data_IF_734391750629
#
_entry.id   IF_734391750629
#
_cell.length_a   1.000
_cell.length_b   1.000
_cell.length_c   1.000
_cell.angle_alpha   90.00
_cell.angle_beta   90.00
_cell.angle_gamma   90.00
#
_symmetry.space_group_name_H-M   'P 1'
#
loop_
_entity.id
_entity.type
_entity.pdbx_description
1 polymer ?
#
# COMPACT_ATOMS: atom_id res chain seq x y z
N UNK A 1 5.48 -46.59 -7.21
CA UNK A 1 6.44 -45.55 -8.19
C UNK A 1 5.44 -44.68 -9.38
N UNK A 2 4.53 -43.55 -9.28
CA UNK A 2 5.68 -42.27 -8.83
C UNK A 2 4.54 -41.66 -8.60
N UNK A 3 4.01 -40.67 -7.15
CA UNK A 3 3.42 -39.54 -6.90
C UNK A 3 4.08 -39.25 -7.67
N UNK A 4 3.52 -38.04 -8.65
CA UNK A 4 3.61 -36.81 -9.15
C UNK A 4 3.37 -35.61 -8.24
N UNK A 5 4.04 -35.14 -7.26
CA UNK A 5 3.63 -34.19 -6.86
C UNK A 5 3.98 -32.85 -6.85
N UNK A 6 3.39 -32.31 -7.92
CA UNK A 6 3.47 -31.00 -8.62
C UNK A 6 3.34 -29.77 -7.36
N UNK A 7 4.48 -29.91 -6.99
CA UNK A 7 4.72 -28.60 -6.30
C UNK A 7 4.26 -27.50 -6.96
N UNK A 8 3.40 -26.85 -6.20
CA UNK A 8 2.83 -25.35 -7.20
C UNK A 8 3.04 -24.62 -5.66
N UNK A 9 4.18 -24.14 -6.01
CA UNK A 9 4.37 -22.54 -5.55
C UNK A 9 4.05 -21.66 -5.90
N UNK A 10 3.39 -20.95 -5.77
CA UNK A 10 3.20 -19.62 -6.57
C UNK A 10 3.47 -18.54 -5.71
N UNK A 11 4.66 -18.16 -6.22
CA UNK A 11 5.56 -16.97 -5.95
C UNK A 11 5.04 -16.05 -7.28
N UNK A 12 3.96 -15.85 -6.33
CA UNK A 12 3.23 -14.59 -7.14
C UNK A 12 2.01 -13.87 -6.53
N UNK A 13 2.64 -13.31 -5.76
CA UNK A 13 1.00 -12.22 -4.70
C UNK A 13 0.72 -10.94 -5.99
N UNK A 14 -0.29 -11.06 -6.30
CA UNK A 14 -0.98 -10.41 -6.99
C UNK A 14 -0.86 -8.95 -6.46
N UNK A 15 -1.27 -7.74 -7.30
CA UNK A 15 -1.33 -6.78 -7.17
C UNK A 15 -1.89 -6.43 -5.80
N UNK A 16 -3.17 -6.96 -5.67
CA UNK A 16 -4.14 -6.76 -4.46
C UNK A 16 -3.76 -6.91 -3.14
N UNK A 17 -3.13 -8.17 -3.20
CA UNK A 17 -2.74 -8.52 -2.01
C UNK A 17 -1.20 -8.09 -1.50
N UNK A 18 -0.66 -7.84 -2.75
CA UNK A 18 0.46 -6.98 -2.40
C UNK A 18 0.17 -4.72 -1.99
N UNK A 19 -0.98 -4.82 -2.05
CA UNK A 19 -1.03 -3.26 -1.78
C UNK A 19 -2.12 -3.53 -0.80
N UNK A 20 -2.82 -4.55 -0.17
CA UNK A 20 -2.97 -5.00 1.20
C UNK A 20 -2.05 -5.22 2.18
N UNK A 21 -1.19 -5.91 1.75
CA UNK A 21 -0.26 -5.82 3.00
C UNK A 21 0.59 -4.82 3.00
N UNK A 22 0.77 -3.62 1.82
CA UNK A 22 1.32 -2.42 2.14
C UNK A 22 0.61 -1.55 3.28
N UNK A 23 -0.77 -1.56 3.00
CA UNK A 23 -1.71 -1.43 3.90
C UNK A 23 -1.52 -1.30 5.22
N UNK A 24 -0.95 -2.52 5.61
CA UNK A 24 -1.16 -3.16 6.90
C UNK A 24 0.24 -2.76 7.41
N UNK A 25 1.01 -2.35 6.98
CA UNK A 25 2.80 -2.33 7.12
C UNK A 25 1.92 -0.66 7.45
N UNK A 26 1.77 -0.16 6.74
CA UNK A 26 1.52 1.60 6.77
C UNK A 26 0.48 1.62 8.05
N UNK A 27 -0.36 1.09 8.27
CA UNK A 27 -1.20 1.01 9.93
C UNK A 27 0.11 0.27 11.02
N UNK A 28 0.81 -0.51 10.85
CA UNK A 28 1.33 -0.76 11.96
C UNK A 28 2.38 0.46 12.23
N UNK A 29 3.09 1.17 11.28
CA UNK A 29 3.52 2.31 11.05
C UNK A 29 2.96 3.59 12.04
N UNK A 30 1.95 3.25 12.22
CA UNK A 30 0.85 4.80 13.01
C UNK A 30 -0.02 5.20 12.24
N UNK A 31 0.03 5.04 10.52
CA UNK A 31 -0.86 5.47 9.65
C UNK A 31 -2.27 5.63 9.64
N UNK A 32 -3.27 6.25 9.92
CA UNK A 32 -4.46 6.01 9.41
C UNK A 32 -4.52 6.26 7.68
N UNK A 33 -4.52 5.09 7.14
CA UNK A 33 -4.97 4.94 5.49
C UNK A 33 -6.26 4.98 5.46
N UNK A 34 -6.72 6.59 4.47
CA UNK A 34 -7.92 6.56 4.27
C UNK A 34 -7.63 6.41 2.16
N UNK A 35 -8.59 5.58 2.25
CA UNK A 35 -9.11 5.82 0.44
C UNK A 35 -10.47 6.53 -0.20
N UNK A 36 -9.46 7.47 -0.73
CA UNK A 36 -11.26 8.69 -0.92
C UNK A 36 -10.82 8.82 -2.30
N UNK A 37 -11.44 9.61 -3.30
CA UNK A 37 -11.53 10.04 -4.35
C UNK A 37 -10.71 11.25 -4.17
N UNK A 38 -9.68 12.28 -4.60
CA UNK A 38 -8.97 13.06 -4.42
C UNK A 38 -9.46 14.06 -5.26
N UNK A 39 -9.89 13.30 -6.46
CA UNK A 39 -10.28 14.81 -7.43
C UNK A 39 -9.16 15.71 -7.96
N UNK A 40 -8.72 16.96 -7.93
CA UNK A 40 -8.14 17.70 -7.73
C UNK A 40 -6.48 17.28 -7.11
N UNK A 41 -6.80 16.62 -5.78
CA UNK A 41 -5.37 16.67 -5.04
C UNK A 41 -5.04 14.88 -5.23
N UNK A 42 -3.42 15.22 -4.79
CA UNK A 42 -2.59 14.43 -4.65
C UNK A 42 -2.72 13.37 -3.47
N UNK A 43 -1.93 12.30 -3.72
CA UNK A 43 -1.99 10.82 -2.94
C UNK A 43 -0.35 11.12 -1.97
N UNK A 44 -0.87 10.97 -0.82
CA UNK A 44 0.80 11.30 0.02
C UNK A 44 0.32 11.10 1.55
N UNK A 45 0.95 11.70 2.21
CA UNK A 45 0.92 11.34 3.48
C UNK A 45 1.31 12.94 3.93
N UNK A 46 0.43 12.77 5.34
CA UNK A 46 0.82 14.09 5.99
C UNK A 46 0.50 14.34 7.33
N UNK A 47 0.97 15.05 8.43
CA UNK A 47 1.02 14.56 9.77
C UNK A 47 0.04 15.80 10.23
N UNK A 48 -1.23 15.75 10.94
CA UNK A 48 -1.81 16.70 12.02
C UNK A 48 -1.72 16.31 13.33
N UNK A 49 -1.24 17.55 13.95
CA UNK A 49 -0.61 16.64 15.07
C UNK A 49 0.07 15.87 15.30
N UNK A 50 -0.30 15.11 16.39
CA UNK A 50 0.05 13.70 16.89
C UNK A 50 -0.01 12.53 15.43
N UNK A 51 -1.70 13.09 14.28
CA UNK A 51 -1.63 11.97 13.74
C UNK A 51 -1.00 11.64 12.37
N UNK A 52 -1.01 10.68 12.23
CA UNK A 52 0.10 10.29 10.83
C UNK A 52 -1.36 9.93 9.95
N UNK A 53 -1.66 10.83 8.64
CA UNK A 53 -2.65 10.65 7.53
C UNK A 53 -1.70 9.57 6.53
N UNK A 54 -2.59 9.08 5.67
CA UNK A 54 -2.03 8.10 4.47
C UNK A 54 -3.05 8.50 3.80
N UNK A 55 -2.92 9.00 2.36
CA UNK A 55 -3.97 8.98 1.49
C UNK A 55 -3.78 8.36 0.01
N UNK A 56 -4.77 7.51 -0.44
CA UNK A 56 -4.39 6.92 -1.88
C UNK A 56 -5.76 7.19 -2.31
N UNK A 57 -5.72 7.78 -3.72
CA UNK A 57 -6.67 7.81 -4.69
C UNK A 57 -7.27 6.37 -4.92
N UNK A 58 -8.94 6.52 -4.58
CA UNK A 58 -9.77 5.59 -4.84
C UNK A 58 -10.04 5.10 -6.36
N UNK A 59 -9.61 6.21 -7.07
CA UNK A 59 -10.13 6.06 -8.58
C UNK A 59 -9.31 5.52 -9.13
N UNK A 60 -8.09 5.09 -8.63
CA UNK A 60 -6.70 5.04 -9.35
C UNK A 60 -6.75 2.98 -8.90
N UNK A 61 -6.01 2.86 -10.03
CA UNK A 61 -5.82 1.28 -10.28
C UNK A 61 -5.22 0.58 -9.05
N UNK A 62 -5.29 -0.56 -8.65
CA UNK A 62 -4.78 -0.96 -7.33
C UNK A 62 -2.56 -1.15 -7.67
N UNK A 63 -2.33 -1.10 -8.67
CA UNK A 63 -0.97 -0.64 -9.38
C UNK A 63 -0.69 0.42 -8.72
N UNK A 64 -1.35 1.32 -9.38
CA UNK A 64 -1.18 3.06 -8.71
C UNK A 64 -0.79 3.25 -7.32
N UNK A 65 -2.08 2.94 -6.87
CA UNK A 65 -2.13 2.94 -5.26
C UNK A 65 -1.09 2.16 -4.44
N UNK A 66 -0.67 1.03 -5.38
CA UNK A 66 0.74 0.61 -4.70
C UNK A 66 1.83 1.37 -4.79
N UNK A 67 2.15 2.04 -5.73
CA UNK A 67 3.08 2.81 -6.36
C UNK A 67 2.88 4.07 -5.54
N UNK A 68 2.05 4.88 -4.92
CA UNK A 68 1.93 5.78 -4.45
C UNK A 68 1.85 5.48 -3.01
N UNK A 69 1.51 4.01 -2.05
CA UNK A 69 1.78 3.52 -1.26
C UNK A 69 3.06 3.93 -0.67
N UNK A 70 3.82 3.21 -2.02
CA UNK A 70 5.40 2.62 -1.90
C UNK A 70 6.22 4.29 -1.52
N UNK A 71 5.69 5.43 -2.36
CA UNK A 71 6.45 6.57 -2.70
C UNK A 71 6.12 7.38 -1.20
N UNK A 72 4.69 7.32 -0.60
CA UNK A 72 4.51 8.08 1.04
C UNK A 72 5.05 7.27 1.52
N UNK A 73 5.16 6.33 1.68
CA UNK A 73 6.62 5.20 3.04
C UNK A 73 7.91 5.64 2.94
N UNK A 74 8.29 5.40 1.57
CA UNK A 74 9.78 6.11 1.07
C UNK A 74 9.99 7.58 1.41
N UNK A 75 9.22 8.02 1.41
CA UNK A 75 8.82 9.97 1.60
C UNK A 75 9.28 9.97 2.91
N UNK A 76 8.02 9.19 3.96
CA UNK A 76 7.96 9.25 5.56
C UNK A 76 9.44 9.00 6.17
N UNK A 77 10.52 8.04 5.07
CA UNK A 77 11.11 7.05 5.74
C UNK A 77 12.74 8.19 5.69
N UNK A 78 12.70 9.07 5.20
CA UNK A 78 13.60 10.74 4.31
C UNK A 78 13.06 11.28 5.45
N UNK A 79 12.06 11.64 5.85
CA UNK A 79 11.38 12.77 6.43
C UNK A 79 11.35 12.66 8.12
N UNK A 80 11.27 11.48 8.71
CA UNK A 80 11.63 10.99 10.24
C UNK A 80 13.49 11.10 10.60
#
# INVERSE_FOLDING_TARGET
MSSGTTSRSPTGDNVVVRLRRGIQQAKAAGFEVRMEHLGDGEAGWCQIGSKRILFLDAAQTAQDQLEELGEALANFRRAA
#
